data_IF_989142126842
#
_entry.id   IF_989142126842
#
_cell.length_a   1.000
_cell.length_b   1.000
_cell.length_c   1.000
_cell.angle_alpha   90.00
_cell.angle_beta   90.00
_cell.angle_gamma   90.00
#
_symmetry.space_group_name_H-M   'P 1'
#
loop_
_entity.id
_entity.type
_entity.pdbx_description
1 polymer ?
#
# COMPACT_ATOMS: atom_id res chain seq x y z
N UNK A 1 -29.28 -62.37 -18.08
CA UNK A 1 -29.21 -62.95 -19.96
C UNK A 1 -30.19 -62.80 -20.32
N UNK A 2 -30.14 -62.55 -21.96
CA UNK A 2 -31.35 -62.63 -22.63
C UNK A 2 -32.41 -61.85 -22.10
N UNK A 3 -32.43 -60.75 -22.57
CA UNK A 3 -32.99 -59.07 -23.06
C UNK A 3 -32.68 -58.28 -24.51
N UNK A 4 -31.40 -58.29 -24.87
CA UNK A 4 -30.56 -56.99 -25.34
C UNK A 4 -29.81 -58.11 -26.27
N UNK A 5 -30.61 -58.93 -26.96
CA UNK A 5 -30.05 -59.41 -28.50
C UNK A 5 -31.21 -59.51 -29.46
N UNK A 6 -32.40 -58.70 -29.31
CA UNK A 6 -33.39 -59.18 -30.20
C UNK A 6 -34.15 -57.81 -30.76
N UNK A 7 -34.09 -57.34 -31.79
CA UNK A 7 -34.54 -56.62 -32.85
C UNK A 7 -33.60 -55.22 -32.81
N UNK A 8 -32.06 -55.65 -33.45
CA UNK A 8 -30.93 -54.65 -34.41
C UNK A 8 -31.86 -55.46 -35.52
N UNK A 9 -32.94 -55.34 -35.44
CA UNK A 9 -34.23 -56.01 -36.76
C UNK A 9 -34.97 -55.15 -37.44
N UNK A 10 -35.20 -54.19 -37.25
CA UNK A 10 -36.32 -52.86 -37.36
C UNK A 10 -36.23 -51.76 -38.50
N UNK A 11 -34.94 -51.41 -37.69
CA UNK A 11 -34.35 -50.24 -38.16
C UNK A 11 -33.30 -50.43 -40.13
N UNK A 12 -33.73 -51.74 -40.56
CA UNK A 12 -32.68 -51.94 -41.57
C UNK A 12 -33.77 -52.32 -42.81
N UNK A 13 -34.81 -51.22 -43.30
CA UNK A 13 -35.81 -51.63 -44.33
C UNK A 13 -36.85 -50.22 -44.71
N UNK A 14 -36.06 -49.16 -44.13
CA UNK A 14 -37.15 -47.84 -44.56
C UNK A 14 -36.06 -47.10 -45.22
N UNK A 15 -34.72 -47.48 -46.36
CA UNK A 15 -34.45 -46.42 -46.83
C UNK A 15 -33.98 -47.03 -48.11
N UNK A 16 -34.72 -47.12 -48.93
CA UNK A 16 -34.96 -47.79 -50.10
C UNK A 16 -36.18 -46.37 -50.74
N UNK A 17 -35.39 -45.84 -52.02
CA UNK A 17 -36.58 -45.33 -53.34
C UNK A 17 -37.43 -44.13 -52.83
N UNK A 18 -36.49 -42.90 -52.81
CA UNK A 18 -37.36 -41.72 -53.15
C UNK A 18 -36.01 -41.14 -54.86
N UNK A 19 -36.04 -40.73 -55.86
CA UNK A 19 -35.43 -40.55 -56.98
C UNK A 19 -35.16 -38.72 -56.89
N UNK A 20 -34.15 -39.01 -57.97
CA UNK A 20 -33.54 -37.63 -59.25
C UNK A 20 -33.24 -36.30 -57.96
N UNK A 21 -32.22 -35.81 -58.70
CA UNK A 21 -31.75 -35.29 -59.73
C UNK A 21 -30.74 -33.87 -59.35
N UNK A 22 -30.02 -33.96 -59.08
CA UNK A 22 -28.77 -33.33 -59.75
C UNK A 22 -27.74 -33.79 -59.27
N UNK A 23 -26.40 -33.81 -60.12
CA UNK A 23 -24.84 -33.59 -60.03
C UNK A 23 -24.45 -32.17 -59.82
N UNK A 24 -24.92 -31.48 -58.79
CA UNK A 24 -24.15 -30.50 -58.63
C UNK A 24 -23.45 -30.77 -57.47
N UNK A 25 -22.35 -30.71 -57.69
CA UNK A 25 -21.37 -30.66 -56.66
C UNK A 25 -20.97 -31.04 -55.21
N UNK A 26 -21.17 -32.50 -54.87
CA UNK A 26 -20.48 -32.61 -53.18
C UNK A 26 -19.46 -32.80 -52.88
N UNK A 27 -18.59 -32.10 -54.14
CA UNK A 27 -16.83 -32.13 -53.88
C UNK A 27 -16.60 -30.89 -53.34
N UNK A 28 -17.58 -29.75 -53.68
CA UNK A 28 -17.36 -28.49 -53.25
C UNK A 28 -17.45 -27.78 -51.78
N UNK A 29 -19.09 -28.56 -51.02
CA UNK A 29 -19.80 -28.29 -50.07
C UNK A 29 -18.22 -29.61 -48.75
N UNK A 30 -18.47 -30.64 -48.91
CA UNK A 30 -17.09 -31.26 -48.56
C UNK A 30 -15.15 -30.50 -48.26
N UNK A 31 -15.02 -29.83 -49.76
CA UNK A 31 -13.93 -28.99 -49.81
C UNK A 31 -13.95 -27.59 -49.04
N UNK A 32 -15.10 -27.41 -48.90
CA UNK A 32 -14.75 -25.73 -47.88
C UNK A 32 -15.14 -26.11 -46.81
N UNK A 33 -15.44 -27.15 -46.06
CA UNK A 33 -15.85 -27.58 -44.50
C UNK A 33 -14.22 -27.58 -44.15
N UNK A 34 -13.45 -28.54 -45.12
CA UNK A 34 -12.49 -28.72 -45.23
C UNK A 34 -11.34 -27.83 -45.14
N UNK A 35 -11.80 -26.74 -45.62
CA UNK A 35 -10.48 -25.47 -45.92
C UNK A 35 -10.58 -24.63 -44.34
N UNK A 36 -12.14 -24.56 -44.35
CA UNK A 36 -12.10 -23.86 -43.12
C UNK A 36 -11.58 -24.32 -41.81
N UNK A 37 -12.11 -25.72 -41.67
CA UNK A 37 -11.44 -26.45 -40.49
C UNK A 37 -10.05 -26.38 -40.61
N UNK A 38 -9.19 -26.69 -41.51
CA UNK A 38 -8.02 -26.19 -41.85
C UNK A 38 -7.39 -24.94 -41.58
N UNK A 39 -8.01 -24.02 -41.96
CA UNK A 39 -7.80 -22.64 -41.28
C UNK A 39 -7.87 -22.72 -39.86
N UNK A 40 -9.02 -23.07 -39.49
CA UNK A 40 -9.35 -22.68 -37.97
C UNK A 40 -7.94 -23.56 -36.91
N UNK A 41 -7.69 -24.77 -37.68
CA UNK A 41 -6.59 -25.64 -37.37
C UNK A 41 -5.26 -24.60 -37.20
N UNK A 42 -4.31 -23.85 -38.26
CA UNK A 42 -3.87 -23.13 -38.49
C UNK A 42 -3.70 -21.87 -37.55
N UNK A 43 -5.06 -21.33 -37.38
CA UNK A 43 -5.10 -20.07 -36.28
C UNK A 43 -4.93 -21.07 -34.97
N UNK A 44 -5.51 -21.58 -34.45
CA UNK A 44 -5.21 -22.28 -33.44
C UNK A 44 -3.54 -22.89 -32.70
N UNK A 45 -3.02 -23.55 -34.43
CA UNK A 45 -1.81 -24.25 -34.10
C UNK A 45 -1.02 -22.69 -34.07
N UNK A 46 -0.88 -21.52 -34.65
CA UNK A 46 -0.70 -20.28 -34.24
C UNK A 46 -0.49 -19.96 -32.54
N UNK A 47 -1.77 -19.59 -32.42
CA UNK A 47 -2.05 -19.29 -30.93
C UNK A 47 -1.35 -20.24 -30.28
N UNK A 48 -1.49 -21.30 -30.14
CA UNK A 48 -0.44 -22.68 -29.69
C UNK A 48 1.12 -22.42 -29.32
N UNK A 49 1.70 -21.92 -30.65
CA UNK A 49 2.79 -21.07 -31.07
C UNK A 49 3.42 -20.08 -30.07
N UNK A 50 2.20 -18.98 -30.05
CA UNK A 50 2.55 -18.00 -29.27
C UNK A 50 2.22 -18.04 -27.98
N UNK A 51 1.30 -18.54 -27.08
CA UNK A 51 1.34 -18.91 -25.95
C UNK A 51 2.42 -19.53 -25.42
N UNK A 52 2.84 -20.95 -25.99
CA UNK A 52 4.07 -21.46 -25.93
C UNK A 52 5.41 -20.48 -25.72
N UNK A 53 5.84 -19.45 -26.67
CA UNK A 53 6.96 -18.62 -26.44
C UNK A 53 6.91 -17.58 -26.06
N UNK A 54 5.41 -16.44 -24.94
CA UNK A 54 5.33 -16.12 -23.94
C UNK A 54 5.20 -16.82 -22.39
N UNK A 55 4.57 -18.19 -22.65
CA UNK A 55 5.26 -19.34 -21.32
C UNK A 55 6.94 -18.94 -21.22
N UNK A 56 7.69 -19.76 -22.29
CA UNK A 56 9.28 -19.52 -22.40
C UNK A 56 9.51 -18.42 -21.78
N UNK A 57 9.07 -16.91 -22.32
CA UNK A 57 9.50 -15.73 -22.00
C UNK A 57 9.27 -15.80 -20.59
N UNK A 58 8.15 -15.90 -19.94
CA UNK A 58 7.58 -15.89 -18.88
C UNK A 58 8.19 -16.63 -17.75
N UNK A 59 8.82 -17.52 -18.00
CA UNK A 59 9.93 -18.54 -17.50
C UNK A 59 11.08 -17.98 -17.00
N UNK A 60 11.61 -17.12 -18.15
CA UNK A 60 13.13 -17.27 -18.64
C UNK A 60 13.02 -15.60 -17.26
N UNK A 61 11.87 -14.92 -17.42
CA UNK A 61 11.45 -13.63 -16.41
C UNK A 61 11.54 -13.98 -14.84
N UNK A 62 10.70 -14.92 -15.02
CA UNK A 62 10.64 -15.07 -13.44
C UNK A 62 12.06 -15.93 -12.98
N UNK A 63 12.58 -17.31 -13.51
CA UNK A 63 14.30 -17.42 -13.04
C UNK A 63 14.95 -16.05 -12.96
N UNK A 64 15.01 -15.68 -13.71
CA UNK A 64 16.10 -14.05 -13.59
C UNK A 64 15.53 -13.12 -12.36
N UNK A 65 14.38 -13.17 -12.41
CA UNK A 65 13.52 -12.29 -10.96
C UNK A 65 14.24 -13.14 -9.91
N UNK A 66 14.01 -14.35 -9.69
CA UNK A 66 14.14 -15.29 -8.80
C UNK A 66 15.98 -14.89 -8.39
N UNK A 67 16.51 -15.28 -9.42
CA UNK A 67 18.31 -15.00 -9.33
C UNK A 67 18.51 -13.86 -8.53
N UNK A 68 18.06 -12.53 -9.33
CA UNK A 68 18.40 -10.91 -8.76
C UNK A 68 17.20 -10.71 -7.61
N UNK A 69 16.56 -11.99 -6.54
CA UNK A 69 15.79 -11.13 -5.74
C UNK A 69 16.63 -12.38 -5.18
N UNK A 70 17.51 -13.23 -5.15
CA UNK A 70 18.86 -13.74 -4.12
C UNK A 70 19.68 -13.27 -4.21
N UNK A 71 20.81 -12.95 -4.81
CA UNK A 71 21.64 -11.86 -4.57
C UNK A 71 21.14 -10.31 -4.11
N UNK A 72 20.14 -10.11 -3.98
CA UNK A 72 19.32 -8.80 -3.30
C UNK A 72 19.38 -9.00 -1.75
N UNK A 73 19.09 -10.72 -1.55
CA UNK A 73 18.99 -11.05 -0.06
C UNK A 73 20.40 -11.26 0.15
N UNK A 74 20.77 -11.65 -0.22
CA UNK A 74 22.58 -12.31 -0.32
C UNK A 74 23.41 -10.62 0.45
N UNK A 75 23.09 -9.88 -0.62
CA UNK A 75 23.97 -8.47 -0.07
C UNK A 75 23.17 -7.42 1.21
N UNK A 76 22.31 -7.76 1.11
CA UNK A 76 21.32 -7.21 2.23
C UNK A 76 21.73 -7.77 3.49
N UNK A 77 22.17 -9.44 3.62
CA UNK A 77 22.61 -9.76 4.53
C UNK A 77 24.15 -9.46 5.13
N UNK A 78 24.52 -9.47 4.07
CA UNK A 78 26.21 -9.21 3.95
C UNK A 78 26.10 -7.45 4.90
N UNK A 79 25.54 -6.29 4.07
CA UNK A 79 25.51 -5.32 4.73
C UNK A 79 25.16 -5.29 5.99
N UNK A 80 23.95 -6.12 7.08
CA UNK A 80 23.56 -6.35 7.86
C UNK A 80 24.25 -6.71 8.58
N UNK A 81 25.10 -7.37 8.63
CA UNK A 81 26.44 -8.48 9.62
C UNK A 81 27.25 -7.28 9.26
N UNK A 82 28.05 -6.64 8.49
CA UNK A 82 28.85 -5.55 8.51
C UNK A 82 28.44 -4.44 9.60
N UNK A 83 27.32 -4.13 9.59
CA UNK A 83 27.03 -3.02 10.58
C UNK A 83 26.51 -3.33 11.61
N UNK A 84 25.99 -4.76 11.87
CA UNK A 84 26.30 -5.32 13.42
C UNK A 84 27.87 -5.42 14.27
N UNK A 85 28.60 -5.67 12.93
CA UNK A 85 30.10 -5.71 13.45
C UNK A 85 30.17 -4.70 13.84
N UNK A 86 30.17 -3.32 13.18
CA UNK A 86 30.87 -2.13 13.27
C UNK A 86 29.95 -1.68 14.75
N UNK A 87 28.16 -1.49 15.09
CA UNK A 87 27.54 -1.12 16.26
C UNK A 87 28.33 -1.90 17.78
N UNK A 88 28.84 -3.28 17.32
CA UNK A 88 29.06 -3.90 18.89
C UNK A 88 30.00 -3.26 19.76
N UNK A 89 31.08 -2.16 18.73
CA UNK A 89 32.28 -1.51 19.55
C UNK A 89 31.77 0.09 19.33
N UNK A 90 30.24 0.10 19.65
CA UNK A 90 29.79 1.69 19.81
C UNK A 90 29.36 1.48 21.24
N UNK A 91 29.83 3.01 21.98
CA UNK A 91 29.27 3.17 23.80
C UNK A 91 27.67 3.31 23.11
N UNK A 92 27.31 3.23 24.32
CA UNK A 92 25.38 3.42 24.54
C UNK A 92 25.67 4.81 24.21
N UNK A 93 26.03 5.66 24.34
CA UNK A 93 25.71 7.53 23.91
C UNK A 93 25.92 6.89 22.46
N UNK A 94 26.69 6.59 21.47
CA UNK A 94 26.72 6.75 20.19
C UNK A 94 25.76 5.44 18.96
N UNK A 95 25.60 4.52 20.17
CA UNK A 95 23.92 3.45 19.43
C UNK A 95 22.82 4.49 20.25
N UNK A 96 22.61 5.19 21.23
CA UNK A 96 21.46 5.72 21.69
C UNK A 96 20.99 6.67 20.23
N UNK A 97 22.25 7.94 19.87
CA UNK A 97 22.20 8.92 18.95
C UNK A 97 22.32 8.25 17.48
N UNK A 98 22.51 6.84 17.30
CA UNK A 98 22.45 6.59 15.91
C UNK A 98 20.93 5.76 16.18
N UNK A 99 19.93 4.97 17.05
CA UNK A 99 18.91 4.90 17.12
C UNK A 99 17.81 6.16 17.32
N UNK A 100 18.62 7.31 17.80
CA UNK A 100 17.54 8.21 17.96
C UNK A 100 17.21 8.67 16.40
N UNK A 101 18.39 8.75 15.61
CA UNK A 101 18.42 9.54 14.60
C UNK A 101 17.32 8.38 13.28
N UNK A 102 17.06 7.37 13.86
CA UNK A 102 15.76 6.64 13.03
C UNK A 102 14.57 6.95 13.30
N UNK A 103 14.37 7.81 13.98
CA UNK A 103 13.04 8.07 14.38
C UNK A 103 12.85 9.58 14.05
N UNK A 104 11.97 9.73 12.94
CA UNK A 104 11.59 11.06 12.74
C UNK A 104 10.37 12.08 13.15
N UNK A 105 10.08 12.85 13.76
CA UNK A 105 9.12 13.71 14.37
C UNK A 105 8.74 14.86 13.22
N UNK A 106 7.41 15.46 13.20
CA UNK A 106 7.31 16.50 12.94
C UNK A 106 5.84 17.17 12.91
N UNK A 107 6.00 18.09 13.44
CA UNK A 107 4.62 19.08 14.39
C UNK A 107 3.95 20.36 12.86
N UNK A 108 2.69 19.89 13.00
CA UNK A 108 2.83 20.59 11.38
C UNK A 108 1.36 21.44 11.97
N UNK A 109 0.97 22.85 11.30
CA UNK A 109 -0.42 22.93 11.30
C UNK A 109 -0.82 23.74 10.23
N UNK A 110 -2.23 23.12 9.66
CA UNK A 110 -2.55 23.09 8.13
C UNK A 110 -1.57 22.30 7.21
N UNK A 111 -0.71 21.69 7.35
CA UNK A 111 0.39 20.72 6.62
C UNK A 111 1.78 21.51 6.52
N UNK A 112 1.91 22.81 7.04
CA UNK A 112 3.02 23.48 7.14
C UNK A 112 3.56 23.33 8.72
N UNK A 113 5.03 22.79 8.49
CA UNK A 113 6.35 23.06 9.54
C UNK A 113 6.10 23.87 11.03
N UNK A 114 5.71 23.85 11.84
CA UNK A 114 6.16 24.48 13.29
C UNK A 114 7.61 25.41 12.91
N UNK A 115 7.38 26.63 13.42
CA UNK A 115 9.02 27.25 13.44
C UNK A 115 9.60 27.09 14.63
N UNK A 116 10.52 27.26 14.52
CA UNK A 116 11.47 26.93 16.14
C UNK A 116 10.87 27.59 17.30
N UNK A 117 10.46 28.52 16.99
CA UNK A 117 9.63 29.56 18.28
C UNK A 117 8.36 29.10 18.48
N UNK A 118 7.43 28.06 18.23
CA UNK A 118 6.64 27.69 18.28
C UNK A 118 5.36 28.05 17.92
N UNK A 119 5.56 29.35 17.07
CA UNK A 119 4.60 30.18 16.54
C UNK A 119 4.09 29.87 14.93
N UNK A 120 2.74 29.65 15.04
CA UNK A 120 1.92 29.69 13.77
C UNK A 120 0.91 30.80 13.22
N UNK A 121 1.33 31.63 12.12
CA UNK A 121 0.19 32.42 12.14
C UNK A 121 -0.81 31.99 10.33
N UNK A 122 -2.03 31.69 10.96
CA UNK A 122 -2.52 31.07 9.40
C UNK A 122 -3.71 31.86 9.07
N UNK A 123 -4.37 31.84 7.85
CA UNK A 123 -5.71 32.60 7.36
C UNK A 123 -6.83 31.42 7.16
N UNK A 124 -6.20 30.13 7.49
CA UNK A 124 -7.30 28.91 7.76
C UNK A 124 -8.97 28.85 8.35
N UNK A 125 -9.63 28.92 8.22
CA UNK A 125 -10.97 28.62 8.81
C UNK A 125 -10.60 27.64 9.99
N UNK A 126 -10.03 26.82 9.11
CA UNK A 126 -10.23 25.45 9.99
C UNK A 126 -8.18 24.94 9.89
N UNK A 127 -8.13 25.13 11.58
CA UNK A 127 -6.75 24.52 12.26
C UNK A 127 -7.03 23.23 12.59
N UNK A 128 -5.98 22.65 11.46
CA UNK A 128 -5.31 20.92 11.96
C UNK A 128 -3.85 21.07 12.39
N UNK A 129 -3.96 20.29 13.79
CA UNK A 129 -2.93 20.48 14.39
C UNK A 129 -2.12 18.90 14.10
N UNK A 130 -1.15 18.51 13.84
CA UNK A 130 -0.94 17.31 13.17
C UNK A 130 0.64 17.05 13.72
N UNK A 131 0.85 15.89 15.14
CA UNK A 131 1.99 15.37 14.82
C UNK A 131 2.23 13.97 14.20
N UNK A 132 2.93 13.97 13.61
CA UNK A 132 3.22 12.67 12.83
C UNK A 132 5.12 12.05 13.39
N UNK A 133 4.83 10.87 13.27
CA UNK A 133 6.03 9.90 13.63
C UNK A 133 6.59 9.23 12.19
N UNK A 134 7.99 8.84 11.54
CA UNK A 134 8.13 8.72 10.98
C UNK A 134 9.70 7.67 11.01
N UNK A 135 9.52 6.45 10.42
CA UNK A 135 10.79 5.69 10.91
C UNK A 135 11.21 5.29 9.22
N UNK A 136 12.28 4.39 9.06
CA UNK A 136 12.73 4.07 7.84
C UNK A 136 12.11 2.40 7.44
N UNK A 137 11.66 2.60 5.85
CA UNK A 137 11.28 1.17 5.57
C UNK A 137 11.96 0.03 5.88
N UNK A 138 13.25 0.19 5.98
CA UNK A 138 13.94 -1.27 6.75
C UNK A 138 15.04 -0.86 7.56
N UNK A 139 14.12 -1.32 8.91
CA UNK A 139 15.26 -1.63 10.06
C UNK A 139 16.60 -2.44 9.79
N UNK A 140 17.78 -1.18 10.34
CA UNK A 140 18.93 -1.51 10.19
C UNK A 140 19.63 -1.74 11.45
N UNK A 141 19.03 -1.58 12.55
CA UNK A 141 19.54 -1.86 13.68
C UNK A 141 18.83 -3.10 14.29
N UNK A 142 19.26 -4.05 15.18
CA UNK A 142 18.57 -4.91 16.41
C UNK A 142 17.67 -4.55 16.94
N UNK A 143 16.49 -5.07 16.96
CA UNK A 143 15.13 -4.63 17.45
C UNK A 143 15.43 -3.37 18.78
N UNK A 144 16.33 -4.16 19.66
CA UNK A 144 16.22 -3.67 21.09
C UNK A 144 17.01 -2.19 21.15
N UNK A 145 17.90 -2.14 19.78
CA UNK A 145 18.92 -1.02 19.86
C UNK A 145 17.44 0.19 18.94
N UNK A 146 17.02 -0.48 18.15
CA UNK A 146 15.97 0.18 17.01
C UNK A 146 14.45 1.25 18.37
N UNK A 147 14.15 0.21 18.75
CA UNK A 147 13.01 0.95 19.70
C UNK A 147 13.92 1.81 20.90
N UNK A 148 14.77 1.75 20.97
CA UNK A 148 15.46 2.75 22.51
C UNK A 148 15.76 4.60 21.86
N UNK A 149 15.88 4.56 20.32
CA UNK A 149 15.67 5.46 19.81
C UNK A 149 14.06 6.55 20.00
N UNK A 150 13.19 5.39 19.73
CA UNK A 150 11.79 5.90 19.69
C UNK A 150 11.52 7.27 20.97
N UNK A 151 10.85 8.45 20.77
CA UNK A 151 10.74 8.94 21.96
C UNK A 151 9.62 7.91 23.12
N UNK A 152 9.76 8.44 24.23
CA UNK A 152 9.03 7.71 25.60
C UNK A 152 7.57 7.51 25.32
N UNK A 153 6.71 6.43 25.62
CA UNK A 153 5.45 6.04 25.51
C UNK A 153 4.84 6.06 23.93
N UNK A 154 3.76 7.06 23.86
CA UNK A 154 3.44 7.35 22.57
C UNK A 154 3.35 8.95 22.00
N UNK A 155 4.24 8.94 20.31
CA UNK A 155 3.84 10.23 20.61
C UNK A 155 3.16 11.46 20.42
N UNK A 156 1.79 11.05 20.54
CA UNK A 156 0.58 11.88 20.62
C UNK A 156 0.53 12.35 22.02
N UNK A 157 0.86 11.24 22.87
CA UNK A 157 0.74 11.54 24.78
C UNK A 157 1.83 12.97 24.84
N UNK A 158 2.51 13.18 24.04
CA UNK A 158 2.89 14.30 24.07
C UNK A 158 2.93 15.66 23.96
N UNK A 159 1.96 15.71 23.95
CA UNK A 159 0.56 16.94 23.30
C UNK A 159 0.01 16.90 24.26
N UNK A 160 -0.36 18.01 25.07
CA UNK A 160 -1.29 18.18 25.99
C UNK A 160 -1.48 20.13 26.45
N UNK A 161 -2.83 19.80 27.09
CA UNK A 161 -3.22 21.55 28.11
C UNK A 161 -3.70 22.44 26.79
N UNK A 162 -4.73 21.75 25.78
CA UNK A 162 -4.65 22.46 24.51
C UNK A 162 -5.99 23.96 25.29
N UNK A 163 -5.77 25.22 24.80
CA UNK A 163 -6.62 26.17 25.32
C UNK A 163 -8.16 25.81 24.98
N UNK A 164 -8.22 25.25 23.81
CA UNK A 164 -9.63 25.17 23.46
C UNK A 164 -9.30 23.65 23.46
N UNK A 165 -10.69 23.20 23.30
CA UNK A 165 -11.05 21.46 23.15
C UNK A 165 -10.85 21.25 21.35
N UNK A 166 -10.07 20.10 21.22
CA UNK A 166 -10.71 20.05 19.61
C UNK A 166 -11.90 19.63 19.38
N UNK A 167 -12.88 19.72 18.16
CA UNK A 167 -14.07 19.66 17.98
C UNK A 167 -14.05 18.25 18.71
N UNK A 168 -14.67 17.29 19.92
CA UNK A 168 -15.59 16.43 19.64
C UNK A 168 -16.85 15.90 19.02
N UNK A 169 -16.31 14.72 18.49
CA UNK A 169 -17.48 14.07 17.45
C UNK A 169 -18.30 13.17 18.53
N UNK A 170 -19.85 13.33 18.65
CA UNK A 170 -20.51 12.41 19.09
C UNK A 170 -21.02 11.76 17.92
N UNK A 171 -20.37 10.42 17.30
CA UNK A 171 -21.43 9.46 16.53
C UNK A 171 -22.16 9.87 16.68
N UNK A 172 -23.22 10.26 15.27
CA UNK A 172 -24.72 10.13 15.06
C UNK A 172 -24.70 9.19 13.52
N UNK A 173 -25.04 8.36 13.22
CA UNK A 173 -25.42 7.98 12.31
C UNK A 173 -26.38 8.91 11.76
N UNK A 174 -25.98 9.35 9.86
CA UNK A 174 -26.47 10.14 9.09
C UNK A 174 -25.75 11.40 8.88
N UNK A 175 -24.98 11.78 8.72
CA UNK A 175 -24.38 12.50 7.94
C UNK A 175 -23.31 12.54 7.46
N UNK A 176 -22.44 12.85 6.51
CA UNK A 176 -20.66 12.91 6.37
C UNK A 176 -20.53 14.05 6.48
N UNK A 177 -18.95 14.05 6.53
CA UNK A 177 -18.20 15.42 7.11
C UNK A 177 -18.57 15.80 9.07
N UNK A 178 -17.96 14.95 9.94
CA UNK A 178 -17.63 15.53 11.17
C UNK A 178 -15.79 15.24 11.17
N UNK A 179 -15.38 16.31 11.39
CA UNK A 179 -13.73 15.88 11.74
C UNK A 179 -13.09 15.87 13.09
N UNK A 180 -13.15 15.38 13.57
CA UNK A 180 -12.96 14.81 14.94
C UNK A 180 -11.01 14.56 15.27
N UNK A 181 -10.33 14.50 16.24
CA UNK A 181 -9.18 14.15 16.92
C UNK A 181 -9.21 12.70 16.16
N UNK A 182 -8.36 12.19 15.07
CA UNK A 182 -7.88 11.48 14.33
C UNK A 182 -6.61 10.84 14.12
N UNK A 183 -6.63 9.33 13.89
CA UNK A 183 -5.38 9.01 13.82
C UNK A 183 -4.99 8.56 12.16
N UNK A 184 -4.25 8.60 11.42
CA UNK A 184 -3.43 8.13 10.11
C UNK A 184 -2.28 6.99 10.85
N UNK A 185 -2.73 5.63 10.47
CA UNK A 185 -2.13 4.70 10.66
C UNK A 185 -0.83 4.03 9.10
N UNK A 186 -0.05 3.66 9.08
CA UNK A 186 1.04 3.49 8.46
C UNK A 186 1.75 3.00 8.42
N UNK A 187 2.76 1.88 7.55
CA UNK A 187 4.00 0.65 8.26
C UNK A 187 5.13 1.49 8.11
N UNK A 188 5.65 3.14 7.56
CA UNK A 188 6.56 3.48 7.74
C UNK A 188 6.00 5.29 8.62
N UNK A 189 5.14 5.45 8.44
CA UNK A 189 4.44 7.17 8.72
C UNK A 189 3.31 6.65 9.28
N UNK A 190 3.06 7.29 11.26
CA UNK A 190 1.38 7.37 11.50
C UNK A 190 2.05 9.09 12.05
N UNK A 191 0.70 9.37 12.03
CA UNK A 191 0.08 10.43 12.67
C UNK A 191 -1.20 10.64 13.39
N UNK A 192 -1.01 11.93 14.37
CA UNK A 192 -2.29 11.63 15.03
C UNK A 192 -2.83 13.50 14.50
N UNK A 193 -4.01 13.68 14.73
CA UNK A 193 -4.58 15.15 14.19
C UNK A 193 -5.35 15.37 14.95
N UNK A 194 -5.35 16.82 15.07
CA UNK A 194 -6.44 17.45 15.92
C UNK A 194 -6.94 18.51 15.27
N UNK A 195 -8.59 18.80 15.62
CA UNK A 195 -9.01 20.03 14.51
C UNK A 195 -10.02 20.80 15.12
N UNK A 196 -9.96 22.08 14.90
CA UNK A 196 -10.40 22.93 15.15
C UNK A 196 -11.10 24.29 14.24
N UNK A 197 -12.50 23.69 14.51
CA UNK A 197 -13.56 24.33 13.29
C UNK A 197 -13.76 26.09 13.99
N UNK A 198 -14.86 26.33 12.99
CA UNK A 198 -15.09 27.57 13.48
C UNK A 198 -14.32 28.57 14.10
N UNK A 199 -13.21 29.00 13.80
CA UNK A 199 -12.58 29.69 14.42
C UNK A 199 -12.89 31.41 14.22
N UNK A 200 -13.01 32.49 14.98
CA UNK A 200 -13.36 33.82 14.66
C UNK A 200 -11.39 34.42 14.29
N UNK A 201 -11.56 35.10 13.31
CA UNK A 201 -10.35 36.04 13.10
C UNK A 201 -9.87 36.55 14.80
N UNK A 202 -8.48 36.56 15.07
CA UNK A 202 -7.91 36.46 15.89
C UNK A 202 -7.85 35.54 17.02
N UNK A 203 -8.66 34.45 17.27
CA UNK A 203 -8.50 32.87 17.36
C UNK A 203 -7.22 32.93 17.85
N UNK A 204 -6.92 32.31 19.24
CA UNK A 204 -5.37 31.79 19.28
C UNK A 204 -5.47 30.31 20.26
N UNK A 205 -4.65 29.09 19.74
CA UNK A 205 -4.89 28.32 19.89
C UNK A 205 -3.62 28.00 20.70
N UNK A 206 -3.58 27.83 21.90
CA UNK A 206 -2.43 27.54 22.24
C UNK A 206 -2.36 25.83 23.22
N UNK A 207 -1.23 25.38 22.79
CA UNK A 207 -0.79 24.03 23.45
C UNK A 207 0.37 23.43 23.95
N UNK A 208 0.63 22.72 24.81
CA UNK A 208 1.71 22.28 25.79
C UNK A 208 2.41 20.86 24.81
N UNK A 209 3.76 21.04 24.50
CA UNK A 209 4.75 19.87 24.35
C UNK A 209 5.35 19.38 25.78
N UNK A 210 5.88 18.21 25.56
CA UNK A 210 7.18 17.89 26.69
C UNK A 210 8.23 18.14 26.19
N UNK A 211 9.25 18.35 27.18
CA UNK A 211 11.12 18.98 26.73
C UNK A 211 11.59 17.60 25.20
N UNK A 212 11.12 15.92 25.95
CA UNK A 212 11.35 15.11 25.37
C UNK A 212 11.05 15.38 23.37
N UNK A 213 9.65 15.77 23.30
CA UNK A 213 9.25 15.97 22.08
C UNK A 213 9.99 17.92 21.32
N UNK A 214 10.01 18.22 22.31
CA UNK A 214 10.57 19.53 22.20
C UNK A 214 11.89 19.26 21.15
N UNK A 215 13.01 18.64 21.83
CA UNK A 215 14.21 18.58 21.89
C UNK A 215 14.26 17.64 20.59
N UNK A 216 13.40 16.51 20.19
CA UNK A 216 12.85 15.50 18.82
C UNK A 216 12.58 16.66 17.60
N UNK A 217 11.43 17.87 18.17
CA UNK A 217 11.50 18.66 17.10
C UNK A 217 12.73 19.91 16.45
N UNK A 218 13.96 19.69 17.44
CA UNK A 218 14.55 21.10 17.39
C UNK A 218 13.70 22.48 18.01
N UNK A 219 12.75 22.42 18.47
CA UNK A 219 11.69 23.68 19.04
C UNK A 219 12.55 24.75 20.44
N UNK A 220 12.86 25.92 19.93
CA UNK A 220 13.25 26.19 21.33
C UNK A 220 12.00 26.31 22.58
N UNK A 221 10.92 26.16 21.99
CA UNK A 221 9.86 26.40 23.42
C UNK A 221 8.88 25.22 23.26
N UNK A 222 8.61 24.96 24.97
CA UNK A 222 7.46 24.02 24.50
C UNK A 222 5.94 24.31 24.60
N UNK A 223 5.85 25.35 24.52
CA UNK A 223 4.55 26.15 24.10
C UNK A 223 4.20 26.63 22.49
N UNK A 224 3.27 26.06 21.95
CA UNK A 224 2.84 26.33 20.90
C UNK A 224 1.81 27.11 20.75
N UNK A 225 1.81 28.05 19.91
CA UNK A 225 0.66 29.20 20.02
C UNK A 225 0.37 29.45 18.29
N UNK A 226 -0.78 29.02 17.83
CA UNK A 226 -1.16 28.90 16.95
C UNK A 226 -2.62 30.32 16.69
N UNK A 227 -2.36 30.99 15.63
CA UNK A 227 -3.33 32.57 16.00
C UNK A 227 -4.05 32.19 14.46
N UNK A 228 -5.14 32.43 14.14
CA UNK A 228 -6.27 32.67 12.94
C UNK A 228 -5.58 34.50 12.67
N UNK A 229 -5.05 34.47 11.41
CA UNK A 229 -4.83 36.12 11.10
C UNK A 229 -6.23 36.16 9.87
N UNK A 230 -6.37 37.39 9.80
CA UNK A 230 -7.54 38.03 8.56
C UNK A 230 -6.60 37.32 7.70
#
# INVERSE_FOLDING_TARGET
MKKITWLLTVLLTTILLTSCNQPASSDEAKNIDREETNRLISEKDTQISELQKEKEDLQNSLENIELDLKYTKEEADYYKQLLNDIIIDFRDEQENELSRDLWEYELNVNGIVVSDNGVVNTKNNIIEISIVQMQPPYQILPNNVFLNGKISGDYYDHISDFSQTPNETYETYETYETYETYGTDGTIITGMHYKFNNLNAGSTITFTITDELKERLNLMTSQIIVTKVE
#
